data_IF_899571151108
#
_entry.id   IF_899571151108
#
_cell.length_a   1.000
_cell.length_b   1.000
_cell.length_c   1.000
_cell.angle_alpha   90.00
_cell.angle_beta   90.00
_cell.angle_gamma   90.00
#
_symmetry.space_group_name_H-M   'P 1'
#
loop_
_entity.id
_entity.type
_entity.pdbx_description
1 polymer ?
#
# COMPACT_ATOMS: atom_id res chain seq x y z
N UNK A 1 31.27 40.80 25.09
CA UNK A 1 31.07 39.23 24.07
C UNK A 1 30.04 39.22 23.15
N UNK A 2 29.05 40.34 23.00
CA UNK A 2 27.98 39.71 22.40
C UNK A 2 27.99 40.80 20.67
N UNK A 3 29.00 41.05 20.55
CA UNK A 3 29.56 42.58 19.58
C UNK A 3 30.14 41.66 18.07
N UNK A 4 30.95 40.30 18.28
CA UNK A 4 31.80 39.55 17.75
C UNK A 4 31.23 38.37 17.22
N UNK A 5 29.42 38.22 17.56
CA UNK A 5 28.72 37.04 17.22
C UNK A 5 27.82 37.32 16.03
N UNK A 6 27.66 38.70 16.26
CA UNK A 6 26.41 39.64 15.40
C UNK A 6 27.40 39.87 13.77
N UNK A 7 28.23 39.68 13.99
CA UNK A 7 29.15 40.27 12.45
C UNK A 7 29.58 38.90 12.17
N UNK A 8 29.94 37.86 12.56
CA UNK A 8 29.96 36.51 12.19
C UNK A 8 28.81 35.61 11.20
N UNK A 9 27.35 36.26 11.65
CA UNK A 9 26.32 36.09 11.47
C UNK A 9 26.13 36.48 9.95
N UNK A 10 26.53 38.10 9.94
CA UNK A 10 26.16 38.77 8.92
C UNK A 10 27.14 38.36 7.77
N UNK A 11 28.29 38.10 7.90
CA UNK A 11 29.10 37.57 7.09
C UNK A 11 28.93 36.32 6.21
N UNK A 12 28.37 35.26 7.26
CA UNK A 12 27.45 34.12 6.40
C UNK A 12 26.75 33.96 5.64
N UNK A 13 25.68 35.10 6.08
CA UNK A 13 24.54 35.86 5.05
C UNK A 13 24.73 36.39 3.56
N UNK A 14 25.69 37.32 3.81
CA UNK A 14 26.44 37.90 2.22
C UNK A 14 27.41 36.62 1.70
N UNK A 15 27.88 36.02 2.38
CA UNK A 15 28.33 34.46 1.57
C UNK A 15 27.14 33.72 1.03
N UNK A 16 26.25 33.26 1.78
CA UNK A 16 25.41 32.75 1.00
C UNK A 16 24.55 33.27 0.08
N UNK A 17 24.46 34.74 0.16
CA UNK A 17 23.06 35.86 -0.99
C UNK A 17 24.71 35.68 -2.30
N UNK A 18 26.07 35.81 -2.22
CA UNK A 18 26.59 35.52 -2.93
C UNK A 18 26.84 34.37 -3.80
N UNK A 19 26.43 32.97 -3.38
CA UNK A 19 27.25 31.99 -3.50
C UNK A 19 25.47 31.81 -4.16
N UNK A 20 24.58 32.22 -3.93
CA UNK A 20 22.98 32.14 -4.35
C UNK A 20 23.02 32.92 -5.70
N UNK A 21 23.53 33.69 -6.02
CA UNK A 21 24.00 35.05 -7.07
C UNK A 21 24.75 34.07 -8.22
N UNK A 22 25.56 33.39 -7.75
CA UNK A 22 26.52 32.73 -8.94
C UNK A 22 26.32 31.77 -9.23
N UNK A 23 25.28 30.67 -8.41
CA UNK A 23 24.99 29.52 -8.85
C UNK A 23 23.44 29.95 -10.26
N UNK A 24 22.79 31.13 -9.79
CA UNK A 24 22.28 31.54 -11.25
C UNK A 24 22.66 32.75 -12.47
N UNK A 25 24.10 32.83 -12.58
CA UNK A 25 24.74 33.64 -13.69
C UNK A 25 25.89 32.70 -14.39
N UNK A 26 25.79 31.27 -14.06
CA UNK A 26 27.19 30.27 -14.75
C UNK A 26 26.16 29.90 -15.88
N UNK A 27 25.43 30.80 -17.07
CA UNK A 27 25.78 30.56 -18.57
C UNK A 27 26.12 31.58 -19.14
N UNK A 28 26.95 30.47 -19.57
CA UNK A 28 27.93 31.20 -20.83
C UNK A 28 28.11 32.53 -21.44
N UNK A 29 29.65 32.93 -21.15
CA UNK A 29 30.37 33.68 -21.92
C UNK A 29 31.82 33.46 -22.63
N UNK A 30 31.58 32.83 -23.56
CA UNK A 30 32.16 32.71 -25.10
C UNK A 30 31.27 32.93 -26.22
N UNK A 31 32.19 34.17 -27.06
CA UNK A 31 31.25 34.40 -27.89
C UNK A 31 32.07 33.71 -29.58
N UNK A 32 31.47 33.15 -30.31
CA UNK A 32 32.29 32.00 -31.41
C UNK A 32 32.33 30.31 -31.17
N UNK A 33 31.07 29.55 -31.53
CA UNK A 33 30.96 28.93 -32.59
C UNK A 33 29.36 28.59 -32.50
N UNK A 34 29.03 28.73 -33.62
CA UNK A 34 27.37 27.92 -34.01
C UNK A 34 27.65 26.59 -34.55
N UNK A 35 27.44 26.16 -33.14
CA UNK A 35 26.75 24.85 -33.40
C UNK A 35 25.23 24.45 -32.94
N UNK A 36 25.06 24.08 -33.83
CA UNK A 36 23.12 23.48 -34.13
C UNK A 36 22.95 22.72 -32.53
N UNK A 37 23.00 23.63 -30.98
CA UNK A 37 22.49 23.01 -29.99
C UNK A 37 20.83 22.88 -30.22
N UNK A 38 19.89 21.93 -30.42
CA UNK A 38 18.96 21.59 -30.64
C UNK A 38 18.31 21.92 -29.34
N UNK A 39 17.56 23.23 -29.21
CA UNK A 39 17.26 23.90 -28.10
C UNK A 39 16.32 22.70 -27.35
N UNK A 40 17.20 22.23 -26.45
CA UNK A 40 16.34 20.85 -25.88
C UNK A 40 15.21 21.82 -25.18
N UNK A 41 14.15 21.34 -25.16
CA UNK A 41 12.69 22.25 -24.55
C UNK A 41 12.48 21.70 -23.08
N UNK A 42 12.81 22.83 -23.12
CA UNK A 42 13.00 22.96 -20.98
C UNK A 42 11.10 22.47 -20.72
N UNK A 43 11.07 21.37 -20.18
CA UNK A 43 9.77 20.94 -20.00
C UNK A 43 9.65 21.07 -18.50
N UNK A 44 10.27 21.57 -17.88
CA UNK A 44 10.10 21.81 -16.21
C UNK A 44 9.26 23.28 -16.89
N UNK A 45 9.41 23.99 -17.04
CA UNK A 45 9.36 25.76 -17.99
C UNK A 45 8.11 25.91 -19.00
N UNK A 46 8.15 24.73 -20.05
CA UNK A 46 7.62 25.03 -21.19
C UNK A 46 6.03 23.79 -21.40
N UNK A 47 6.12 22.78 -20.08
CA UNK A 47 4.94 22.20 -20.02
C UNK A 47 4.22 22.84 -19.03
N UNK A 48 2.90 23.59 -19.82
CA UNK A 48 1.71 24.69 -19.52
C UNK A 48 0.98 24.03 -18.01
N UNK A 49 0.49 24.37 -16.95
CA UNK A 49 -0.62 23.20 -16.10
C UNK A 49 -1.67 22.52 -16.20
N UNK A 50 -1.96 22.78 -17.54
CA UNK A 50 -3.39 22.43 -18.18
C UNK A 50 -2.60 20.53 -18.58
N UNK A 51 -1.65 20.74 -19.35
CA UNK A 51 -1.54 19.53 -20.11
C UNK A 51 -0.69 18.81 -18.89
N UNK A 52 0.32 19.34 -18.03
CA UNK A 52 0.70 18.56 -17.03
C UNK A 52 -0.03 18.05 -16.19
N UNK A 53 -1.15 18.25 -15.57
CA UNK A 53 -2.03 17.89 -15.04
C UNK A 53 -3.07 16.81 -15.71
N UNK A 54 -3.22 16.38 -16.40
CA UNK A 54 -3.56 15.66 -17.80
C UNK A 54 -2.53 14.60 -18.13
N UNK A 55 -1.38 14.67 -17.58
CA UNK A 55 -0.49 13.89 -17.92
C UNK A 55 0.03 13.06 -16.33
N UNK A 56 -0.45 13.79 -15.28
CA UNK A 56 -0.41 13.51 -13.85
C UNK A 56 -1.88 12.33 -13.64
N UNK A 57 -2.62 13.25 -14.26
CA UNK A 57 -3.92 11.82 -14.19
C UNK A 57 -3.86 10.65 -14.74
N UNK A 58 -3.69 10.97 -15.85
CA UNK A 58 -3.07 9.45 -16.68
C UNK A 58 -2.14 8.44 -16.36
N UNK A 59 -0.83 9.23 -15.60
CA UNK A 59 -0.32 8.59 -14.92
C UNK A 59 -0.70 8.10 -13.64
N UNK A 60 -1.40 8.61 -12.85
CA UNK A 60 -2.54 8.09 -11.64
C UNK A 60 -2.87 7.12 -12.03
N UNK A 61 -4.02 7.02 -13.06
CA UNK A 61 -4.79 6.29 -13.61
C UNK A 61 -4.38 5.13 -13.61
N UNK A 62 -2.96 5.00 -13.84
CA UNK A 62 -2.32 3.46 -14.36
C UNK A 62 -1.54 3.26 -12.94
N UNK A 63 -0.80 3.85 -12.15
CA UNK A 63 0.11 3.22 -11.32
C UNK A 63 0.69 4.95 -9.76
N UNK A 64 0.01 4.93 -9.35
CA UNK A 64 0.71 5.87 -7.70
C UNK A 64 1.97 6.13 -7.86
N UNK A 65 2.65 4.97 -8.20
CA UNK A 65 4.71 5.34 -7.92
C UNK A 65 4.88 5.93 -9.52
N UNK A 66 4.02 5.77 -10.14
CA UNK A 66 4.14 6.28 -11.50
C UNK A 66 4.42 8.09 -10.95
N UNK A 67 3.22 8.20 -10.52
CA UNK A 67 2.40 9.62 -10.07
C UNK A 67 3.01 10.54 -9.14
N UNK A 68 3.77 9.59 -8.19
CA UNK A 68 4.95 9.74 -7.12
C UNK A 68 6.11 10.46 -7.61
N UNK A 69 6.23 9.68 -8.66
CA UNK A 69 7.64 10.01 -9.63
C UNK A 69 7.56 11.06 -10.08
N UNK A 70 6.44 11.20 -10.89
CA UNK A 70 6.32 12.23 -11.53
C UNK A 70 6.31 13.93 -11.18
N UNK A 71 5.50 13.78 -10.15
CA UNK A 71 5.64 15.04 -8.99
C UNK A 71 6.60 15.05 -8.26
N UNK A 72 7.59 14.27 -8.66
CA UNK A 72 9.49 14.63 -8.18
C UNK A 72 10.30 15.29 -9.15
N UNK A 73 9.60 15.12 -9.82
CA UNK A 73 10.59 15.92 -11.29
C UNK A 73 10.61 17.28 -10.53
N UNK A 74 9.82 18.03 -10.37
CA UNK A 74 10.15 19.23 -10.45
C UNK A 74 8.86 20.15 -9.82
N UNK A 75 9.06 21.41 -8.78
CA UNK A 75 8.10 22.00 -8.45
C UNK A 75 6.49 22.26 -9.47
N UNK A 76 6.91 23.05 -10.21
CA UNK A 76 6.22 23.53 -11.16
C UNK A 76 5.40 22.05 -11.69
N UNK A 77 5.67 21.16 -12.16
CA UNK A 77 5.17 19.70 -12.26
C UNK A 77 3.77 19.29 -11.10
N UNK A 78 5.24 19.16 -9.80
CA UNK A 78 3.99 19.00 -8.34
C UNK A 78 3.25 19.76 -8.43
N UNK A 79 2.92 21.45 -8.24
CA UNK A 79 2.22 22.24 -8.55
C UNK A 79 0.62 22.11 -9.75
N UNK A 80 0.97 21.55 -10.77
CA UNK A 80 0.28 20.54 -11.74
C UNK A 80 -0.76 19.94 -11.09
N UNK A 81 -0.31 19.12 -10.37
CA UNK A 81 -0.91 17.65 -9.94
C UNK A 81 -2.02 18.25 -8.75
N UNK A 82 -2.55 16.73 -8.06
CA UNK A 82 -3.66 17.05 -7.34
C UNK A 82 -2.83 16.75 -5.98
N UNK A 83 -3.14 17.42 -4.59
CA UNK A 83 -2.02 17.11 -3.65
C UNK A 83 -2.63 15.99 -2.94
N UNK A 84 -2.05 14.51 -2.89
CA UNK A 84 -2.88 13.36 -2.39
C UNK A 84 -3.39 14.22 -0.61
N UNK A 85 -2.20 14.56 0.16
CA UNK A 85 -2.72 15.08 0.97
C UNK A 85 -4.18 15.87 1.54
N UNK A 86 -4.64 16.63 0.40
CA UNK A 86 -5.87 17.54 0.43
C UNK A 86 -6.90 16.44 0.20
N UNK A 87 -6.79 14.79 0.04
CA UNK A 87 -7.36 14.04 -0.21
C UNK A 87 -7.82 12.82 0.80
N UNK A 88 -8.73 12.42 1.32
CA UNK A 88 -9.13 11.14 2.16
C UNK A 88 -7.85 10.24 1.74
N UNK A 89 -7.43 9.44 2.97
CA UNK A 89 -6.60 8.49 2.03
C UNK A 89 -7.31 6.87 1.80
N UNK A 90 -8.41 6.98 2.03
CA UNK A 90 -9.45 6.01 1.22
C UNK A 90 -9.93 6.51 0.06
N UNK A 91 -9.31 7.30 -0.88
CA UNK A 91 -9.59 7.74 -2.27
C UNK A 91 -8.72 6.92 -2.93
N UNK A 92 -9.46 5.70 -3.45
CA UNK A 92 -8.86 4.71 -4.44
C UNK A 92 -8.07 5.07 -5.20
N UNK A 93 -7.76 6.24 -6.19
CA UNK A 93 -6.92 6.57 -7.05
C UNK A 93 -5.51 6.86 -6.69
N UNK A 94 -5.65 6.87 -4.97
CA UNK A 94 -4.39 7.28 -4.69
C UNK A 94 -3.66 5.74 -4.09
N UNK A 95 -4.37 4.42 -4.19
CA UNK A 95 -3.96 3.53 -3.45
C UNK A 95 -2.87 2.43 -4.29
N UNK A 96 -1.90 1.94 -3.64
CA UNK A 96 -1.06 0.92 -4.20
C UNK A 96 -1.44 -0.18 -4.69
N UNK A 97 -2.21 -0.34 -5.94
CA UNK A 97 -3.20 -1.68 -5.83
C UNK A 97 -1.98 -2.45 -6.47
N UNK A 98 -1.20 -2.87 -7.30
CA UNK A 98 -0.09 -3.24 -7.79
C UNK A 98 0.82 -3.83 -7.53
N UNK A 99 1.07 -3.18 -5.84
CA UNK A 99 2.32 -3.05 -5.07
C UNK A 99 2.36 -3.86 -4.15
N UNK A 100 3.11 -5.11 -3.70
CA UNK A 100 2.96 -5.82 -2.54
C UNK A 100 4.02 -5.88 -2.02
N UNK A 101 4.01 -5.45 -0.44
CA UNK A 101 4.96 -5.32 0.46
C UNK A 101 5.88 -6.94 0.89
N UNK A 102 7.12 -6.84 -0.04
CA UNK A 102 7.48 -7.84 0.77
C UNK A 102 8.23 -8.18 2.46
N UNK A 103 7.39 -9.05 3.10
CA UNK A 103 8.05 -9.35 3.88
C UNK A 103 9.78 -9.10 4.85
N UNK A 104 9.19 -8.88 5.67
CA UNK A 104 11.38 -8.61 6.05
C UNK A 104 11.67 -9.84 6.47
N UNK A 105 13.01 -10.49 5.85
CA UNK A 105 13.86 -11.56 7.27
C UNK A 105 13.93 -10.73 7.86
N UNK A 106 14.21 -11.16 9.15
CA UNK A 106 14.65 -10.85 10.53
C UNK A 106 16.01 -10.22 10.66
N UNK A 107 16.03 -8.86 10.82
CA UNK A 107 17.52 -8.16 10.78
C UNK A 107 16.96 -6.98 12.04
N UNK A 108 18.21 -7.02 12.85
CA UNK A 108 18.47 -6.89 14.21
C UNK A 108 18.77 -4.83 13.93
N UNK A 109 19.17 -4.36 12.84
CA UNK A 109 19.40 -2.98 12.85
C UNK A 109 18.39 -1.65 12.46
N UNK A 110 17.90 -1.16 13.53
CA UNK A 110 16.60 -0.33 13.86
C UNK A 110 16.62 0.70 12.25
N UNK A 111 17.57 1.25 11.68
CA UNK A 111 17.61 1.94 10.24
C UNK A 111 16.97 1.34 9.37
N UNK A 112 17.08 0.06 9.57
CA UNK A 112 16.51 -0.91 8.78
C UNK A 112 15.45 -1.46 8.70
N UNK A 113 14.94 -1.01 10.23
CA UNK A 113 13.64 -1.27 10.85
C UNK A 113 12.69 -0.37 10.39
N UNK A 114 12.79 0.25 9.55
CA UNK A 114 12.22 1.45 9.17
C UNK A 114 12.05 0.89 7.37
N UNK A 115 12.67 0.75 6.43
CA UNK A 115 12.69 0.73 5.04
C UNK A 115 11.77 -0.88 4.58
N UNK A 116 10.63 -0.44 3.84
CA UNK A 116 10.17 -1.60 3.22
C UNK A 116 9.95 -2.05 2.06
N UNK A 117 10.76 -3.13 1.26
CA UNK A 117 10.66 -3.37 -0.09
C UNK A 117 8.72 -3.89 -0.34
N UNK A 118 8.98 -2.83 -1.60
CA UNK A 118 7.23 -3.30 -2.29
C UNK A 118 7.97 -3.47 -3.58
N UNK A 119 7.13 -4.58 -4.30
CA UNK A 119 7.21 -5.17 -5.57
C UNK A 119 5.65 -5.09 -6.23
N UNK A 120 6.01 -4.80 -7.36
CA UNK A 120 4.99 -4.37 -8.21
C UNK A 120 4.45 -5.74 -8.69
N UNK A 121 3.51 -6.27 -9.03
CA UNK A 121 3.01 -7.60 -9.61
C UNK A 121 3.26 -7.97 -10.90
N UNK A 122 2.67 -6.62 -11.59
CA UNK A 122 2.76 -7.01 -12.96
C UNK A 122 3.84 -6.57 -13.58
N UNK A 123 4.84 -5.44 -13.27
CA UNK A 123 6.31 -5.19 -13.57
C UNK A 123 7.40 -5.76 -13.32
N UNK A 124 7.19 -6.41 -12.09
CA UNK A 124 8.32 -7.13 -11.06
C UNK A 124 9.32 -5.80 -10.49
N UNK A 125 9.05 -4.25 -10.89
CA UNK A 125 9.53 -3.39 -10.43
C UNK A 125 9.41 -3.81 -8.86
N UNK A 126 10.66 -2.97 -8.00
CA UNK A 126 10.69 -3.46 -6.95
C UNK A 126 11.52 -1.97 -5.94
N UNK A 127 10.96 -1.07 -5.08
CA UNK A 127 10.96 -0.09 -4.79
C UNK A 127 11.02 -0.07 -2.70
N UNK A 128 12.02 0.59 -2.71
CA UNK A 128 11.75 0.80 -0.92
C UNK A 128 11.24 2.19 -0.39
N UNK A 129 10.50 2.07 0.64
CA UNK A 129 9.81 3.07 1.01
C UNK A 129 10.41 2.99 2.57
N UNK A 130 10.67 4.51 3.13
CA UNK A 130 10.53 4.00 4.42
C UNK A 130 9.37 4.68 4.94
N UNK A 131 9.32 3.66 6.19
CA UNK A 131 7.77 3.88 6.67
C UNK A 131 8.25 4.75 7.90
N UNK A 132 7.39 5.62 8.99
CA UNK A 132 7.80 5.72 9.96
C UNK A 132 8.58 5.21 10.77
N UNK A 133 9.12 6.00 12.15
CA UNK A 133 10.04 4.83 12.53
C UNK A 133 8.66 4.14 13.87
N UNK A 134 8.36 3.29 13.41
CA UNK A 134 7.52 2.64 14.61
C UNK A 134 7.88 1.86 15.41
N UNK A 135 8.13 2.65 16.99
CA UNK A 135 8.83 2.25 17.98
C UNK A 135 9.08 0.74 18.57
N UNK A 136 7.15 -0.27 18.37
CA UNK A 136 7.65 -0.93 19.30
C UNK A 136 6.90 -2.16 18.40
N UNK A 137 7.18 -3.57 18.45
CA UNK A 137 7.70 -4.67 17.98
C UNK A 137 6.21 -5.02 17.43
N UNK A 138 4.45 -3.73 17.19
CA UNK A 138 3.33 -4.43 16.92
C UNK A 138 2.94 -3.66 15.47
N UNK A 139 4.06 -3.82 15.05
CA UNK A 139 3.66 -3.42 13.32
C UNK A 139 3.22 -4.66 12.55
N UNK A 140 2.08 -4.59 11.96
CA UNK A 140 1.38 -5.83 11.10
C UNK A 140 0.85 -5.39 9.71
N UNK A 141 1.98 -6.06 9.17
CA UNK A 141 2.23 -5.83 7.81
C UNK A 141 1.70 -7.13 7.44
N UNK A 142 0.02 -6.43 6.46
CA UNK A 142 -0.30 -7.87 5.70
C UNK A 142 -0.46 -6.91 4.00
N UNK A 143 -0.33 -8.00 3.18
CA UNK A 143 -0.99 -7.87 2.13
C UNK A 143 -1.97 -6.93 2.12
N UNK A 144 -2.36 -6.04 1.96
CA UNK A 144 -3.67 -5.47 1.54
C UNK A 144 -3.55 -5.10 0.17
N UNK A 145 -5.01 -5.25 -0.35
CA UNK A 145 -5.21 -4.95 -1.49
C UNK A 145 -5.43 -3.18 -1.32
N UNK A 146 -5.31 -2.80 -2.52
CA UNK A 146 -5.48 -0.99 -2.27
C UNK A 146 -3.96 -0.53 -1.33
N UNK A 147 -2.89 -1.48 -0.90
CA UNK A 147 -1.74 -0.73 -0.40
C UNK A 147 -1.57 -0.48 0.58
N UNK A 148 -2.51 -0.12 1.53
CA UNK A 148 -2.99 0.48 2.99
C UNK A 148 -2.39 -0.22 4.06
N UNK A 149 -1.25 0.29 4.48
CA UNK A 149 -0.74 -0.79 5.61
C UNK A 149 -0.93 -0.28 6.89
N UNK A 150 -0.90 -0.81 7.89
CA UNK A 150 -1.55 -1.21 9.38
C UNK A 150 -0.96 0.02 9.78
N UNK A 151 -2.60 1.01 10.29
CA UNK A 151 -2.49 2.64 10.77
C UNK A 151 -3.29 3.63 9.75
N UNK A 152 -3.28 2.04 8.64
CA UNK A 152 -4.11 2.96 7.43
C UNK A 152 -3.05 4.02 7.04
N UNK A 153 -1.83 3.58 6.74
CA UNK A 153 -0.69 4.92 5.86
C UNK A 153 -0.68 4.44 4.73
N UNK A 154 -0.57 5.39 3.65
CA UNK A 154 -0.62 5.13 2.04
C UNK A 154 0.83 5.05 2.17
N UNK A 155 2.05 4.23 1.70
CA UNK A 155 3.40 3.96 2.16
C UNK A 155 4.34 4.63 0.64
N UNK A 156 3.02 5.33 -0.59
CA UNK A 156 3.85 5.80 -1.37
C UNK A 156 3.46 7.12 -1.59
N UNK A 157 2.32 7.80 -1.01
CA UNK A 157 1.73 9.09 -0.89
C UNK A 157 2.09 9.74 0.26
N UNK A 158 2.19 8.70 1.24
CA UNK A 158 2.51 9.02 2.82
C UNK A 158 1.24 9.59 3.25
N UNK A 159 0.31 9.66 2.76
CA UNK A 159 -1.09 9.84 3.73
C UNK A 159 -1.04 8.75 4.46
N UNK A 160 -1.65 9.51 5.85
CA UNK A 160 -2.66 8.73 7.14
C UNK A 160 -4.14 9.31 7.49
N UNK A 161 -4.44 8.00 7.95
CA UNK A 161 -5.83 7.81 8.41
C UNK A 161 -5.38 8.50 9.88
N UNK A 162 -5.93 9.92 10.06
CA UNK A 162 -5.64 10.46 11.63
C UNK A 162 -7.40 9.74 12.59
N UNK A 163 -8.57 9.60 11.93
CA UNK A 163 -9.85 9.08 12.13
C UNK A 163 -10.42 7.74 12.24
N UNK A 164 -9.31 7.09 12.25
CA UNK A 164 -9.63 5.63 12.79
C UNK A 164 -8.78 5.42 13.71
N UNK A 165 -9.17 4.73 15.08
CA UNK A 165 -8.55 4.27 15.76
C UNK A 165 -7.26 3.69 15.91
N UNK A 166 -6.50 3.62 15.92
CA UNK A 166 -5.26 2.82 16.53
C UNK A 166 -5.73 1.35 17.26
N UNK A 167 -5.39 0.06 16.71
CA UNK A 167 -6.50 -0.93 17.36
C UNK A 167 -5.60 -1.21 18.56
N UNK A 168 -4.77 -0.74 19.32
CA UNK A 168 -4.41 -0.61 20.57
C UNK A 168 -4.84 -0.28 21.62
N UNK A 169 -5.79 0.62 21.71
CA UNK A 169 -6.83 1.51 22.13
C UNK A 169 -8.40 1.46 23.12
N UNK A 170 -9.11 0.13 22.10
CA UNK A 170 -10.29 0.07 21.95
C UNK A 170 -11.46 -1.34 22.35
N UNK A 171 -10.21 -2.23 22.64
CA UNK A 171 -10.66 -3.62 22.57
C UNK A 171 -9.93 -4.34 23.97
N UNK A 172 -11.11 -4.66 25.04
CA UNK A 172 -11.03 -5.58 26.31
C UNK A 172 -10.92 -6.92 26.06
N UNK A 173 -11.15 -7.18 24.74
CA UNK A 173 -11.31 -8.47 24.68
C UNK A 173 -9.66 -9.61 24.14
N UNK A 174 -8.76 -8.24 23.52
CA UNK A 174 -7.18 -8.57 23.45
C UNK A 174 -6.32 -7.41 23.55
N UNK A 175 -5.40 -7.52 25.00
CA UNK A 175 -4.52 -6.49 24.92
C UNK A 175 -3.67 -6.78 23.55
N UNK A 176 -3.32 -6.30 23.08
CA UNK A 176 -2.35 -6.08 21.86
C UNK A 176 -0.63 -6.84 22.56
N UNK A 177 -0.91 -8.04 22.91
CA UNK A 177 0.24 -8.67 23.37
C UNK A 177 1.21 -9.06 22.27
N UNK A 178 2.83 -9.32 22.66
CA UNK A 178 3.15 -9.90 21.85
C UNK A 178 2.76 -10.87 20.65
N UNK A 179 1.73 -11.72 20.70
CA UNK A 179 1.35 -12.53 19.84
C UNK A 179 -0.25 -11.60 19.05
N UNK A 180 -0.31 -10.44 18.74
CA UNK A 180 -0.73 -10.06 18.27
C UNK A 180 -0.70 -9.85 16.84
N UNK A 181 -0.72 -10.68 15.92
CA UNK A 181 -0.44 -10.67 14.38
C UNK A 181 -1.81 -10.53 13.20
N UNK A 182 -1.42 -9.56 12.70
CA UNK A 182 -2.55 -8.98 11.56
C UNK A 182 -1.91 -9.59 10.83
N UNK A 183 -2.84 -10.41 9.54
CA UNK A 183 -1.77 -11.29 8.64
C UNK A 183 -3.03 -10.64 6.75
N UNK A 184 -3.89 -9.64 7.55
CA UNK A 184 -4.70 -9.54 5.86
C UNK A 184 -5.08 -8.15 6.71
N UNK A 185 -5.28 -6.77 6.03
CA UNK A 185 -6.09 -5.49 6.15
C UNK A 185 -6.97 -5.67 4.84
N UNK A 186 -7.52 -4.52 4.68
CA UNK A 186 -8.04 -3.32 3.93
C UNK A 186 -9.71 -2.89 3.87
N UNK A 187 -10.05 -2.48 2.64
CA UNK A 187 -11.23 -1.85 2.74
C UNK A 187 -12.29 -3.13 2.40
N UNK A 188 -13.30 -2.25 3.22
CA UNK A 188 -14.98 -3.41 3.35
C UNK A 188 -16.58 -2.29 2.98
N UNK A 189 -15.88 -1.68 2.40
CA UNK A 189 -17.30 -0.66 1.48
C UNK A 189 -16.62 0.77 2.06
N UNK A 190 -16.76 1.54 1.11
CA UNK A 190 -16.22 2.90 1.77
C UNK A 190 -14.98 3.29 2.65
N UNK A 191 -14.99 3.96 3.60
CA UNK A 191 -14.09 3.71 4.71
C UNK A 191 -14.38 2.81 5.69
N UNK A 192 -15.40 1.86 5.06
CA UNK A 192 -15.14 0.46 6.85
C UNK A 192 -13.68 0.21 6.15
N UNK A 193 -12.81 -0.09 7.66
CA UNK A 193 -11.37 -1.32 7.39
C UNK A 193 -11.81 -2.53 7.91
N UNK A 194 -11.53 -3.57 7.38
CA UNK A 194 -11.12 -4.82 7.75
C UNK A 194 -10.15 -5.05 8.42
N UNK A 195 -9.87 -5.63 9.78
CA UNK A 195 -8.92 -6.70 9.65
C UNK A 195 -8.42 -8.10 9.99
N UNK A 196 -8.08 -8.36 9.17
CA UNK A 196 -7.65 -10.11 10.06
C UNK A 196 -6.23 -10.31 10.93
N UNK A 197 -6.87 -10.70 11.92
CA UNK A 197 -5.62 -10.78 13.10
C UNK A 197 -5.88 -12.05 13.68
N UNK A 198 -4.42 -12.43 14.26
CA UNK A 198 -4.20 -13.85 15.37
C UNK A 198 -4.68 -14.97 13.81
N UNK A 199 -5.64 -16.08 14.76
CA UNK A 199 -5.16 -17.45 13.51
C UNK A 199 -6.53 -17.43 12.48
N UNK A 200 -7.66 -16.92 13.14
CA UNK A 200 -9.36 -16.67 12.95
C UNK A 200 -10.05 -15.41 13.36
N UNK A 201 -9.77 -14.54 13.67
CA UNK A 201 -10.56 -13.39 13.95
C UNK A 201 -10.06 -11.97 12.63
N UNK A 202 -11.46 -11.87 12.64
CA UNK A 202 -11.34 -10.13 11.70
C UNK A 202 -11.94 -9.38 12.73
N UNK A 203 -11.54 -8.08 12.23
CA UNK A 203 -12.12 -6.87 13.41
C UNK A 203 -12.31 -5.55 12.38
N UNK A 204 -13.61 -4.80 12.34
CA UNK A 204 -14.41 -4.10 11.51
C UNK A 204 -13.89 -2.49 12.37
N UNK A 205 -13.87 -1.73 11.31
CA UNK A 205 -14.15 -0.70 12.12
C UNK A 205 -14.50 0.85 10.62
N UNK A 206 -15.01 2.09 11.18
CA UNK A 206 -15.74 2.99 10.48
C UNK A 206 -14.89 4.49 10.78
N UNK A 207 -14.68 5.07 10.11
CA UNK A 207 -14.34 6.33 11.15
C UNK A 207 -15.70 6.87 12.02
N UNK A 208 -14.78 7.07 13.24
CA UNK A 208 -16.01 8.03 14.15
C UNK A 208 -16.23 6.64 14.91
N UNK A 209 -15.73 5.40 14.71
CA UNK A 209 -16.18 4.39 15.83
C UNK A 209 -15.73 4.59 16.98
N UNK A 210 -15.89 4.43 17.91
CA UNK A 210 -15.47 4.67 18.94
C UNK A 210 -14.47 2.85 20.00
N UNK A 211 -15.34 2.10 18.77
CA UNK A 211 -14.32 0.65 19.15
C UNK A 211 -13.92 -0.05 17.94
N UNK A 212 -13.40 -1.28 17.64
CA UNK A 212 -13.48 -1.92 16.97
C UNK A 212 -15.01 -2.99 16.91
N UNK A 213 -15.19 -3.16 16.03
CA UNK A 213 -16.44 -4.85 16.30
C UNK A 213 -15.30 -5.97 15.34
N UNK A 214 -15.52 -6.51 16.38
CA UNK A 214 -15.20 -8.21 16.37
C UNK A 214 -15.72 -9.17 15.75
N UNK A 215 -15.67 -9.56 14.95
CA UNK A 215 -15.88 -11.21 14.44
C UNK A 215 -15.00 -12.38 14.50
N UNK A 216 -15.36 -13.14 15.02
CA UNK A 216 -15.14 -14.42 15.45
C UNK A 216 -14.61 -15.03 17.04
N UNK A 217 -14.28 -16.02 17.27
CA UNK A 217 -13.35 -17.04 16.16
C UNK A 217 -14.01 -17.27 14.90
N UNK A 218 -13.64 -17.32 13.70
CA UNK A 218 -13.53 -17.83 12.30
C UNK A 218 -13.16 -19.18 12.22
N UNK A 219 -13.44 -20.08 12.54
CA UNK A 219 -13.27 -21.27 12.36
C UNK A 219 -12.21 -21.46 10.70
N UNK A 220 -11.74 -22.11 11.26
CA UNK A 220 -10.83 -23.19 9.62
C UNK A 220 -10.55 -21.74 8.35
N UNK A 221 -9.84 -20.39 8.81
CA UNK A 221 -9.55 -19.70 8.41
C UNK A 221 -8.56 -19.56 7.63
N UNK A 222 -7.99 -19.32 6.24
CA UNK A 222 -6.95 -19.31 5.34
C UNK A 222 -6.10 -18.16 5.24
N UNK A 223 -7.14 -17.03 4.45
CA UNK A 223 -6.56 -16.03 4.14
C UNK A 223 -7.76 -15.07 4.02
N UNK A 224 -6.98 -13.58 3.63
CA UNK A 224 -8.48 -12.26 3.61
C UNK A 224 -7.65 -11.38 2.68
N UNK A 225 -8.58 -10.86 1.75
CA UNK A 225 -7.82 -9.74 0.66
C UNK A 225 -8.93 -8.57 0.60
N UNK A 226 -8.97 -7.81 0.12
CA UNK A 226 -9.88 -6.59 -0.66
C UNK A 226 -10.06 -7.22 -2.02
N UNK A 227 -11.03 -7.00 -2.36
CA UNK A 227 -10.87 -6.92 -3.67
C UNK A 227 -12.59 -5.85 -4.17
N UNK A 228 -12.21 -4.89 -5.67
CA UNK A 228 -13.38 -4.07 -5.63
C UNK A 228 -14.11 -3.06 -4.44
N UNK A 229 -13.16 -2.91 -3.40
CA UNK A 229 -13.95 -2.08 -2.77
C UNK A 229 -14.27 -2.72 -1.26
N UNK A 230 -14.68 -4.20 -1.43
CA UNK A 230 -15.05 -5.21 -0.48
C UNK A 230 -14.14 -5.81 0.35
N UNK A 231 -14.11 -6.53 1.79
CA UNK A 231 -13.45 -7.21 1.92
C UNK A 231 -13.60 -9.26 1.85
N UNK A 232 -12.76 -9.46 1.55
CA UNK A 232 -13.26 -11.31 1.25
C UNK A 232 -12.12 -11.59 2.27
N UNK A 233 -12.98 -13.18 2.84
CA UNK A 233 -11.97 -13.94 2.95
C UNK A 233 -11.98 -15.89 3.01
N UNK A 234 -11.05 -16.21 3.12
CA UNK A 234 -11.29 -17.85 2.54
C UNK A 234 -11.07 -18.57 3.61
N UNK A 235 -12.06 -19.36 4.37
CA UNK A 235 -12.34 -20.62 5.26
C UNK A 235 -12.07 -21.86 4.17
N UNK A 236 -12.07 -23.16 4.67
CA UNK A 236 -12.31 -24.65 4.36
C UNK A 236 -13.04 -24.94 3.56
N UNK A 237 -14.41 -24.11 3.89
CA UNK A 237 -15.50 -24.55 3.19
C UNK A 237 -15.83 -23.25 2.34
N UNK A 238 -15.78 -22.06 2.31
CA UNK A 238 -16.39 -21.21 1.28
C UNK A 238 -15.02 -19.77 1.37
N UNK A 239 -15.12 -18.98 -0.03
CA UNK A 239 -14.76 -17.80 0.45
C UNK A 239 -16.04 -17.03 0.18
N UNK A 240 -16.09 -16.23 1.98
CA UNK A 240 -16.89 -15.05 2.59
C UNK A 240 -16.65 -13.89 1.98
N UNK A 241 -17.56 -13.30 1.85
CA UNK A 241 -17.63 -11.37 1.72
C UNK A 241 -17.65 -10.80 3.25
N UNK A 242 -17.36 -10.00 3.51
CA UNK A 242 -17.59 -9.27 5.06
C UNK A 242 -18.49 -8.07 4.31
N UNK A 243 -19.99 -8.16 5.15
CA UNK A 243 -21.15 -7.00 4.83
C UNK A 243 -20.97 -6.22 5.95
N UNK A 244 -20.77 -5.48 6.43
CA UNK A 244 -20.57 -4.09 7.19
C UNK A 244 -21.42 -2.81 6.07
N UNK A 245 -22.69 -3.14 6.50
CA UNK A 245 -23.42 -1.56 6.60
C UNK A 245 -23.71 -0.78 7.88
N UNK A 246 -24.34 0.22 7.35
CA UNK A 246 -24.43 1.18 8.12
C UNK A 246 -25.85 0.86 9.17
N UNK A 247 -26.72 -0.21 9.03
CA UNK A 247 -27.93 -0.14 9.63
C UNK A 247 -27.76 -1.61 10.50
N UNK A 248 -26.47 -2.37 10.04
CA UNK A 248 -26.99 -4.19 10.58
C UNK A 248 -24.93 -4.24 11.28
N UNK A 249 -25.15 -5.07 12.35
CA UNK A 249 -23.78 -5.63 12.10
C UNK A 249 -23.29 -6.43 11.70
N UNK A 250 -21.40 -5.70 11.73
CA UNK A 250 -21.09 -6.78 10.40
C UNK A 250 -20.88 -7.95 10.64
N UNK A 251 -21.06 -8.80 9.47
CA UNK A 251 -21.31 -9.58 9.29
C UNK A 251 -20.37 -10.74 7.73
N UNK A 252 -19.75 -12.09 7.90
CA UNK A 252 -19.28 -12.72 7.07
C UNK A 252 -20.39 -13.45 6.02
N UNK A 253 -21.03 -13.26 5.04
CA UNK A 253 -21.80 -14.24 4.34
C UNK A 253 -20.71 -14.85 2.90
N UNK A 254 -21.18 -16.22 2.86
CA UNK A 254 -20.68 -17.02 1.57
C UNK A 254 -20.62 -16.60 -0.03
N UNK A 255 -19.95 -16.11 0.10
CA UNK A 255 -20.11 -15.81 -1.49
C UNK A 255 -20.21 -16.97 -2.85
N UNK A 256 -18.73 -17.96 -2.48
CA UNK A 256 -18.80 -19.11 -3.09
C UNK A 256 -18.56 -20.09 -2.21
N UNK A 257 -19.32 -21.61 -2.42
CA UNK A 257 -19.09 -22.49 -1.90
C UNK A 257 -18.35 -23.27 -2.24
N UNK A 258 -17.49 -24.04 -1.41
CA UNK A 258 -15.98 -24.91 -1.57
C UNK A 258 -15.81 -26.52 -1.63
N UNK A 259 -17.62 -26.70 -1.22
CA UNK A 259 -17.65 -28.03 -0.88
C UNK A 259 -18.02 -28.74 -2.04
N UNK A 260 -17.98 -30.28 -2.07
CA UNK A 260 -17.30 -30.81 -1.48
C UNK A 260 -15.35 -30.90 -1.33
N UNK A 261 -14.98 -29.94 -2.16
CA UNK A 261 -13.51 -29.33 -3.15
C UNK A 261 -13.09 -28.63 -1.22
N UNK A 262 -13.03 -28.97 -0.20
CA UNK A 262 -12.39 -28.10 1.20
C UNK A 262 -11.21 -27.91 0.77
N UNK A 263 -10.12 -27.35 1.79
CA UNK A 263 -8.78 -26.99 1.41
C UNK A 263 -8.11 -27.79 2.78
N UNK A 264 -7.21 -28.46 2.78
CA UNK A 264 -6.29 -29.34 3.80
C UNK A 264 -5.97 -28.29 4.74
N UNK A 265 -6.02 -28.76 6.49
CA UNK A 265 -5.25 -27.85 6.78
C UNK A 265 -3.88 -27.41 6.60
N UNK A 266 -3.15 -28.35 5.75
CA UNK A 266 -1.66 -27.98 5.63
C UNK A 266 -1.50 -26.86 4.53
N UNK A 267 -2.80 -27.09 3.78
CA UNK A 267 -2.81 -26.36 2.20
C UNK A 267 -2.41 -24.98 2.28
N UNK A 268 -1.39 -24.09 1.90
CA UNK A 268 -1.82 -22.74 1.68
C UNK A 268 -2.41 -22.25 0.66
N UNK A 269 -3.38 -21.23 1.25
CA UNK A 269 -4.46 -20.62 0.31
C UNK A 269 -4.12 -19.19 0.11
N UNK A 270 -4.55 -18.75 -1.00
CA UNK A 270 -4.35 -16.72 -0.95
C UNK A 270 -5.29 -16.55 -1.97
N UNK A 271 -5.96 -15.03 -1.16
CA UNK A 271 -6.38 -14.76 -2.40
C UNK A 271 -5.57 -13.12 -3.23
N UNK A 272 -5.83 -12.77 -4.26
CA UNK A 272 -4.89 -11.80 -5.08
C UNK A 272 -5.66 -11.68 -5.65
N UNK A 273 -5.92 -10.04 -6.08
CA UNK A 273 -6.23 -9.25 -6.84
C UNK A 273 -4.90 -9.24 -8.05
N UNK A 274 -5.61 -9.82 -9.07
CA UNK A 274 -4.94 -9.37 -10.43
C UNK A 274 -5.14 -8.63 -11.56
N UNK A 275 -4.63 -7.61 -11.06
CA UNK A 275 -5.24 -6.71 -12.35
C UNK A 275 -6.82 -6.66 -12.81
N UNK A 276 -7.87 -7.05 -11.53
CA UNK A 276 -9.30 -6.77 -11.74
C UNK A 276 -9.74 -7.41 -11.63
N UNK A 277 -9.01 -8.85 -11.30
CA UNK A 277 -9.78 -10.41 -11.07
C UNK A 277 -9.33 -10.86 -10.03
N UNK A 278 -9.84 -11.25 -9.36
CA UNK A 278 -9.96 -12.13 -8.08
C UNK A 278 -9.52 -13.24 -8.31
N UNK A 279 -8.29 -13.84 -7.74
CA UNK A 279 -7.55 -14.70 -8.31
C UNK A 279 -7.36 -15.67 -6.83
N UNK A 280 -7.64 -17.20 -6.27
CA UNK A 280 -7.13 -18.04 -5.68
C UNK A 280 -5.83 -18.73 -5.52
N UNK A 281 -4.74 -18.76 -5.20
CA UNK A 281 -3.97 -19.18 -5.27
C UNK A 281 -3.88 -20.61 -4.61
N UNK A 282 -3.70 -21.90 -4.36
CA UNK A 282 -3.36 -22.76 -3.85
C UNK A 282 -2.73 -23.32 -3.62
N UNK A 283 -1.59 -23.56 -2.78
CA UNK A 283 -0.60 -24.26 -2.59
C UNK A 283 -0.35 -25.72 -1.55
N UNK A 284 -0.66 -26.68 -2.54
CA UNK A 284 -0.46 -27.73 -1.76
C UNK A 284 0.93 -28.27 -1.20
N UNK A 285 1.21 -28.20 0.27
CA UNK A 285 2.42 -28.89 0.48
C UNK A 285 2.15 -30.22 0.86
N UNK A 286 3.82 -30.71 0.09
CA UNK A 286 4.04 -32.30 -0.37
C UNK A 286 4.75 -32.27 1.16
N UNK A 287 4.52 -32.68 2.05
CA UNK A 287 5.73 -33.09 3.39
C UNK A 287 6.53 -34.32 3.00
N UNK A 288 6.83 -34.73 2.14
CA UNK A 288 7.41 -36.83 1.77
C UNK A 288 8.85 -35.66 0.91
N UNK A 289 8.84 -34.49 0.33
CA UNK A 289 10.07 -34.37 -0.37
C UNK A 289 10.99 -33.37 0.61
N UNK A 290 12.94 -33.56 0.69
CA UNK A 290 13.12 -32.48 1.49
C UNK A 290 13.48 -31.75 0.87
N UNK A 291 12.77 -31.52 -0.77
CA UNK A 291 12.70 -30.30 -1.47
C UNK A 291 11.62 -29.73 -1.48
N UNK A 292 10.99 -28.74 -0.76
CA UNK A 292 9.84 -27.49 -1.01
C UNK A 292 9.45 -27.27 -2.21
N UNK A 293 8.61 -28.28 -2.99
CA UNK A 293 8.40 -28.59 -4.31
C UNK A 293 6.86 -28.24 -4.06
N UNK A 294 6.38 -27.30 -3.42
CA UNK A 294 4.64 -27.25 -3.78
C UNK A 294 3.67 -27.26 -4.68
N UNK A 295 3.02 -27.86 -5.20
CA UNK A 295 1.98 -27.78 -6.49
C UNK A 295 1.45 -26.45 -6.08
N UNK A 296 1.34 -25.88 -7.27
CA UNK A 296 0.89 -24.20 -6.94
C UNK A 296 -0.08 -24.34 -8.01
N UNK A 297 -1.39 -24.34 -7.44
CA UNK A 297 -3.10 -24.08 -9.06
C UNK A 297 -3.62 -22.88 -8.58
N UNK A 298 -4.06 -22.15 -9.59
CA UNK A 298 -4.82 -21.07 -9.42
C UNK A 298 -6.01 -20.74 -10.01
N UNK A 299 -7.20 -20.43 -9.75
CA UNK A 299 -8.17 -20.21 -10.24
C UNK A 299 -8.73 -18.75 -9.73
N UNK A 300 -9.59 -18.68 -10.78
CA UNK A 300 -10.14 -17.29 -10.79
C UNK A 300 -11.47 -17.66 -10.14
N UNK A 301 -11.77 -16.75 -9.47
CA UNK A 301 -13.03 -16.42 -8.70
C UNK A 301 -14.34 -16.04 -9.62
N UNK A 302 -14.94 -16.65 -9.53
CA UNK A 302 -16.56 -15.81 -9.91
C UNK A 302 -17.21 -15.52 -9.29
N UNK A 303 -17.54 -14.08 -9.39
CA UNK A 303 -18.46 -14.45 -7.32
C UNK A 303 -20.31 -14.28 -8.03
N UNK A 304 -20.12 -13.59 -9.59
CA UNK A 304 -21.74 -13.91 -9.71
C UNK A 304 -22.02 -15.53 -10.36
N UNK A 305 -21.46 -16.04 -10.82
CA UNK A 305 -21.47 -17.34 -10.96
C UNK A 305 -21.53 -18.29 -9.01
N UNK A 306 -20.79 -18.04 -8.52
CA UNK A 306 -20.39 -18.43 -7.12
C UNK A 306 -19.78 -19.88 -7.19
N UNK A 307 -18.75 -19.61 -8.13
CA UNK A 307 -17.81 -20.77 -8.90
C UNK A 307 -16.85 -20.30 -9.04
N UNK A 308 -15.82 -20.82 -8.96
CA UNK A 308 -14.09 -21.48 -9.46
C UNK A 308 -13.74 -22.10 -10.60
N UNK A 309 -12.88 -21.15 -11.65
CA UNK A 309 -12.21 -21.74 -13.03
C UNK A 309 -10.56 -21.87 -12.93
N UNK A 310 -9.96 -23.05 -13.28
CA UNK A 310 -8.62 -23.45 -12.79
C UNK A 310 -8.16 -22.31 -14.46
N UNK A 311 -6.65 -22.14 -13.47
CA UNK A 311 -6.43 -20.79 -14.88
C UNK A 311 -5.36 -22.00 -15.42
N UNK A 312 -5.47 -22.11 -16.42
CA UNK A 312 -4.11 -23.06 -17.17
C UNK A 312 -2.88 -22.14 -16.97
N UNK A 313 -1.79 -22.93 -17.22
CA UNK A 313 -0.19 -22.31 -17.22
C UNK A 313 0.90 -21.82 -16.06
N UNK A 314 0.17 -21.21 -15.18
CA UNK A 314 0.85 -21.35 -13.89
C UNK A 314 1.51 -22.20 -13.13
N UNK A 315 2.12 -22.73 -13.62
CA UNK A 315 3.30 -23.85 -12.70
C UNK A 315 4.46 -23.53 -12.02
#
# INVERSE_FOLDING_TARGET
MASSAAHHQELLDKDRRRTKRARSQSFCRSPGLAHHCRRRRDWANDLSPGPAGLIAERVLSDDVAGYVRFRAVCAAWRASCADPSAHDVFDPRFHPRRWAMIPRRSSSNAVVRSQRAFLNASTGECIHVRLPDLRHGHYLFGPTAEGLVVQLHNPLTGQRATSLLVPTSASNAYRITDAFRVRSAGLAGGSTVALHYGNAAVAVARPGDECWTQLGPIGNFKSAASFAGRFYCVTFESISVLEATASQPPRLVAAVDLKPRGFLWSDMVHLVDRDGELVLVHCVLNPTSTNFCGRYTAYRVNLDKRDMVAIPGLR
#
